data_IF_101289235129
#
_entry.id   IF_101289235129
#
_cell.length_a   1.000
_cell.length_b   1.000
_cell.length_c   1.000
_cell.angle_alpha   90.00
_cell.angle_beta   90.00
_cell.angle_gamma   90.00
#
_symmetry.space_group_name_H-M   'P 1'
#
loop_
_entity.id
_entity.type
_entity.pdbx_description
1 polymer ?
#
# COMPACT_ATOMS: atom_id res chain seq x y z
N UNK A 1 -0.92 7.41 3.00
CA UNK A 1 -1.32 7.18 1.45
C UNK A 1 0.08 7.29 0.57
N UNK A 2 -0.17 6.54 -0.46
CA UNK A 2 1.28 6.89 -1.36
C UNK A 2 0.82 8.19 -2.38
N UNK A 3 1.41 9.09 -3.07
CA UNK A 3 0.91 9.80 -3.63
C UNK A 3 1.74 10.00 -5.11
N UNK A 4 1.43 9.73 -6.14
CA UNK A 4 2.11 10.24 -7.53
C UNK A 4 1.19 11.46 -7.85
N UNK A 5 2.40 12.02 -8.36
CA UNK A 5 2.01 13.49 -9.49
C UNK A 5 1.31 13.13 -11.03
N UNK A 6 0.37 14.11 -11.48
CA UNK A 6 0.12 13.86 -12.39
C UNK A 6 -0.40 15.40 -13.24
N UNK A 7 -0.70 15.61 -14.46
CA UNK A 7 -1.15 16.87 -14.94
C UNK A 7 -2.02 17.45 -14.50
N UNK A 8 -3.06 16.73 -14.06
CA UNK A 8 -4.22 16.89 -13.40
C UNK A 8 -4.58 16.86 -11.98
N UNK A 9 -2.92 16.68 -11.27
CA UNK A 9 -2.99 17.12 -9.60
C UNK A 9 -2.38 15.67 -9.06
N UNK A 10 -2.40 15.73 -7.67
CA UNK A 10 -2.17 14.12 -7.07
C UNK A 10 -3.24 13.18 -7.17
N UNK A 11 -2.92 11.69 -7.05
CA UNK A 11 -3.45 10.88 -6.85
C UNK A 11 -3.16 10.08 -5.92
N UNK A 12 -3.85 9.69 -4.77
CA UNK A 12 -3.65 9.85 -3.56
C UNK A 12 -3.94 7.75 -3.52
N UNK A 13 -3.57 6.90 -3.53
CA UNK A 13 -2.66 5.80 -3.80
C UNK A 13 -3.26 4.97 -2.52
N UNK A 14 -4.22 4.20 -1.58
CA UNK A 14 -4.33 3.51 -0.35
C UNK A 14 -3.58 2.29 -0.24
N UNK A 15 -2.91 2.50 0.98
CA UNK A 15 -1.99 1.05 1.37
C UNK A 15 -2.66 -0.04 0.93
N UNK A 16 -4.19 -0.23 1.46
CA UNK A 16 -4.79 -1.68 0.88
C UNK A 16 -4.79 -1.61 -0.69
N UNK A 17 -4.77 -0.62 -1.09
CA UNK A 17 -4.79 -0.89 -3.21
C UNK A 17 -3.32 -1.34 -3.51
N UNK A 18 -2.00 -0.55 -2.72
CA UNK A 18 -0.93 -0.62 -2.75
C UNK A 18 -0.36 -2.26 -2.43
N UNK A 19 -0.85 -2.81 -1.41
CA UNK A 19 -0.92 -4.69 -1.03
C UNK A 19 -1.58 -5.28 -1.70
N UNK A 20 -2.66 -4.88 -2.10
CA UNK A 20 -3.52 -5.84 -3.26
C UNK A 20 -2.67 -6.04 -4.35
N UNK A 21 -1.96 -5.36 -5.11
CA UNK A 21 -1.38 -4.95 -6.05
C UNK A 21 -0.45 -5.56 -6.08
N UNK A 22 0.25 -5.64 -4.76
CA UNK A 22 1.36 -6.32 -4.28
C UNK A 22 1.33 -7.92 -4.76
N UNK A 23 -0.23 -8.43 -3.97
CA UNK A 23 -0.23 -9.80 -4.06
C UNK A 23 -0.85 -10.47 -5.67
N UNK A 24 -1.14 -9.24 -6.07
CA UNK A 24 -1.09 -9.43 -7.74
C UNK A 24 -0.19 -10.37 -8.18
N UNK A 25 1.27 -9.17 -8.04
CA UNK A 25 2.52 -9.55 -8.10
C UNK A 25 2.50 -10.88 -8.06
N UNK A 26 2.62 -11.19 -6.72
CA UNK A 26 2.98 -12.23 -5.71
C UNK A 26 2.61 -13.03 -6.89
N UNK A 27 1.31 -13.79 -7.19
CA UNK A 27 0.28 -14.53 -7.76
C UNK A 27 1.05 -14.99 -9.05
N UNK A 28 2.07 -14.27 -9.42
CA UNK A 28 2.44 -14.33 -10.82
C UNK A 28 4.26 -14.43 -10.55
N UNK A 29 4.13 -14.27 -9.44
CA UNK A 29 5.95 -14.59 -9.63
C UNK A 29 6.68 -15.84 -9.37
N UNK A 30 7.69 -15.97 -10.01
CA UNK A 30 8.43 -17.35 -10.28
C UNK A 30 8.54 -17.01 -11.98
N UNK A 31 9.75 -17.44 -12.61
CA UNK A 31 9.71 -17.65 -13.95
C UNK A 31 11.60 -18.49 -14.12
N UNK A 32 12.00 -18.61 -15.09
CA UNK A 32 13.24 -18.77 -15.69
C UNK A 32 14.72 -18.34 -14.43
N UNK A 33 14.46 -17.24 -13.94
CA UNK A 33 15.32 -17.07 -13.40
C UNK A 33 15.34 -16.68 -12.06
N UNK A 34 13.86 -17.00 -11.40
CA UNK A 34 13.60 -16.84 -10.10
C UNK A 34 12.65 -17.95 -9.58
N UNK A 35 13.13 -18.41 -8.63
CA UNK A 35 12.29 -19.39 -8.13
C UNK A 35 11.02 -19.04 -7.66
N UNK A 36 10.06 -20.16 -7.38
CA UNK A 36 8.26 -20.10 -6.85
C UNK A 36 8.66 -19.55 -5.27
N UNK A 37 7.91 -19.06 -4.86
CA UNK A 37 7.55 -18.94 -3.28
C UNK A 37 7.38 -20.72 -2.40
N UNK A 38 8.27 -20.68 -1.64
CA UNK A 38 7.85 -21.58 -0.47
C UNK A 38 6.63 -21.04 0.75
N UNK A 39 5.39 -21.90 0.33
CA UNK A 39 4.23 -21.16 0.71
C UNK A 39 3.73 -20.41 -0.06
N UNK A 40 3.72 -20.63 -1.08
CA UNK A 40 3.08 -19.78 -2.08
C UNK A 40 1.41 -19.29 -1.33
N UNK A 41 0.59 -19.91 -1.26
CA UNK A 41 -0.91 -19.44 -0.52
C UNK A 41 -0.62 -18.09 0.03
N UNK A 42 0.41 -18.85 1.66
CA UNK A 42 0.70 -18.02 2.96
C UNK A 42 1.44 -16.35 2.21
N UNK A 43 2.51 -17.24 1.42
CA UNK A 43 3.02 -15.34 0.95
C UNK A 43 2.56 -14.70 -0.04
N UNK A 44 1.64 -14.97 -0.71
CA UNK A 44 1.03 -13.86 -1.69
C UNK A 44 -0.27 -13.49 -0.46
N UNK A 45 -0.82 -13.72 0.08
CA UNK A 45 -1.96 -13.85 0.94
C UNK A 45 -1.41 -12.75 2.31
N UNK A 46 -0.67 -12.83 2.15
CA UNK A 46 0.82 -12.06 3.14
C UNK A 46 1.02 -10.87 2.90
N UNK A 47 1.54 -11.18 1.24
CA UNK A 47 1.86 -10.09 0.64
C UNK A 47 0.70 -9.04 0.07
N UNK A 48 -0.66 -9.56 -0.21
CA UNK A 48 -1.78 -8.76 -0.60
C UNK A 48 -2.42 -7.91 0.97
N UNK A 49 -2.10 -8.30 2.06
CA UNK A 49 -2.74 -7.95 2.99
C UNK A 49 -1.78 -7.06 3.82
N UNK A 50 -0.68 -6.94 3.71
CA UNK A 50 0.55 -6.48 4.65
C UNK A 50 0.45 -4.97 5.38
N UNK A 51 -0.37 -4.36 4.04
CA UNK A 51 -0.53 -3.03 4.75
C UNK A 51 -2.03 -2.66 5.36
N UNK A 52 -3.04 -3.97 5.39
CA UNK A 52 -4.16 -3.83 5.72
C UNK A 52 -5.02 -3.00 7.06
N UNK A 53 -3.32 -2.73 8.12
CA UNK A 53 -3.97 -1.50 9.42
C UNK A 53 -4.49 -0.27 9.04
N UNK A 54 -3.85 0.03 7.71
CA UNK A 54 -4.63 1.26 7.06
C UNK A 54 -6.21 1.76 6.91
N UNK A 55 -6.77 0.51 6.96
CA UNK A 55 -7.86 1.00 6.06
C UNK A 55 -8.39 1.62 7.09
N UNK A 56 -8.54 1.81 8.46
CA UNK A 56 -9.30 2.77 9.17
C UNK A 56 -8.96 4.09 8.80
N UNK A 57 -7.60 4.97 9.49
CA UNK A 57 -7.29 6.08 8.93
C UNK A 57 -7.39 6.45 7.57
N UNK A 58 -7.37 5.88 6.89
CA UNK A 58 -7.67 6.07 5.17
C UNK A 58 -9.47 6.28 4.70
N UNK A 59 -10.10 5.67 5.39
CA UNK A 59 -11.38 5.86 5.26
C UNK A 59 -11.78 7.94 5.58
N UNK A 60 -10.83 8.51 6.58
CA UNK A 60 -11.06 9.73 6.43
C UNK A 60 -9.66 10.37 7.17
N UNK A 61 -8.57 10.45 6.03
CA UNK A 61 -7.44 10.80 6.39
C UNK A 61 -7.14 12.24 6.33
N UNK A 62 -6.21 12.70 7.64
CA UNK A 62 -6.08 13.88 7.87
C UNK A 62 -4.96 14.33 6.89
N UNK A 63 -4.82 15.47 7.40
CA UNK A 63 -4.42 16.27 5.79
C UNK A 63 -2.90 17.33 6.57
N UNK A 64 -1.99 16.94 5.81
CA UNK A 64 -0.57 17.54 5.83
C UNK A 64 -0.95 19.05 5.47
N UNK A 65 -0.66 19.92 6.61
CA UNK A 65 -0.74 21.78 6.79
C UNK A 65 0.07 22.10 5.85
N UNK A 66 1.26 22.06 5.81
CA UNK A 66 2.34 22.34 4.35
C UNK A 66 2.12 21.93 3.45
N UNK A 67 1.03 21.07 2.63
CA UNK A 67 0.59 20.68 2.02
C UNK A 67 -0.63 20.35 1.18
N UNK A 68 -1.70 20.73 2.34
CA UNK A 68 -2.72 20.79 1.94
C UNK A 68 -3.15 19.70 1.87
N UNK A 69 -2.76 18.41 1.37
CA UNK A 69 -2.91 17.14 0.96
C UNK A 69 -3.17 16.18 2.09
N UNK A 70 -3.49 14.58 1.71
CA UNK A 70 -3.93 13.72 2.54
C UNK A 70 -2.05 13.57 2.87
N UNK A 71 -1.56 12.95 4.24
CA UNK A 71 -0.67 12.49 4.53
C UNK A 71 -0.05 11.73 4.05
N UNK A 72 1.49 11.38 3.40
CA UNK A 72 2.12 10.19 3.31
C UNK A 72 1.95 9.33 4.15
N UNK A 73 2.04 8.29 3.75
CA UNK A 73 1.85 6.83 4.86
C UNK A 73 3.26 7.06 5.65
N UNK A 74 4.56 7.66 5.08
CA UNK A 74 5.56 7.44 6.09
C UNK A 74 5.57 8.98 7.00
N UNK A 75 4.87 9.69 6.69
CA UNK A 75 4.51 10.71 7.63
C UNK A 75 3.92 10.82 9.23
N UNK A 76 2.80 9.73 8.90
CA UNK A 76 2.59 9.34 9.90
C UNK A 76 2.99 8.22 11.02
N UNK A 77 2.70 8.45 12.32
CA UNK A 77 3.23 7.14 13.12
C UNK A 77 2.37 6.07 12.97
N UNK A 78 2.77 4.73 14.13
CA UNK A 78 1.86 3.88 14.00
C UNK A 78 0.41 3.83 14.57
N UNK A 79 1.08 4.99 15.87
CA UNK A 79 -0.03 5.06 16.51
C UNK A 79 -1.43 5.62 16.34
N UNK A 80 -1.46 6.67 15.21
CA UNK A 80 -1.85 7.15 14.42
C UNK A 80 -2.69 6.96 13.39
N UNK A 81 -2.82 5.66 12.57
CA UNK A 81 -3.10 5.12 12.35
C UNK A 81 -3.43 3.50 12.64
N UNK A 82 -3.64 3.10 13.54
CA UNK A 82 -4.05 2.15 13.70
C UNK A 82 -5.37 1.83 14.92
#
# INVERSE_FOLDING_TARGET
MLHRFSKQGMICITQPNHAWLSGQLAQIWGNEQFDDFVHRKEVCFGAEQHDIGWVVWEQSPTLNPQTGYPHHFTELPTQEHN
#
